data_IF_230477782874
#
_entry.id   IF_230477782874
#
_cell.length_a   1.000
_cell.length_b   1.000
_cell.length_c   1.000
_cell.angle_alpha   90.00
_cell.angle_beta   90.00
_cell.angle_gamma   90.00
#
_symmetry.space_group_name_H-M   'P 1'
#
loop_
_entity.id
_entity.type
_entity.pdbx_description
1 polymer ?
#
# COMPACT_ATOMS: atom_id res chain seq x y z
N UNK A 1 -12.04 11.17 -16.99
CA UNK A 1 -11.33 11.66 -15.81
C UNK A 1 -10.57 11.51 -15.13
N UNK A 2 -9.68 9.54 -14.98
CA UNK A 2 -8.75 9.00 -14.73
C UNK A 2 -7.62 9.19 -16.37
N UNK A 3 -7.84 9.47 -16.63
CA UNK A 3 -6.72 9.29 -18.23
C UNK A 3 -5.99 10.63 -18.11
N UNK A 4 -7.01 11.87 -17.78
CA UNK A 4 -6.20 13.30 -18.17
C UNK A 4 -5.44 13.38 -16.95
N UNK A 5 -5.48 13.22 -15.47
CA UNK A 5 -4.51 12.77 -14.61
C UNK A 5 -2.98 12.71 -14.96
N UNK A 6 -3.35 11.12 -16.09
CA UNK A 6 -2.01 10.76 -16.34
C UNK A 6 -1.13 11.31 -16.81
N UNK A 7 -1.55 11.98 -17.73
CA UNK A 7 -0.74 12.51 -18.77
C UNK A 7 0.18 13.99 -18.39
N UNK A 8 -0.62 14.47 -17.32
CA UNK A 8 0.01 15.61 -16.33
C UNK A 8 1.08 15.25 -15.21
N UNK A 9 0.66 14.47 -14.67
CA UNK A 9 1.77 13.55 -13.41
C UNK A 9 2.90 13.11 -14.45
N UNK A 10 3.17 12.35 -15.66
CA UNK A 10 4.37 12.12 -15.99
C UNK A 10 5.25 13.61 -16.88
N UNK A 11 4.32 14.46 -16.91
CA UNK A 11 5.28 15.51 -17.22
C UNK A 11 5.76 16.21 -16.00
N UNK A 12 5.59 16.20 -15.53
CA UNK A 12 6.34 16.96 -13.68
C UNK A 12 6.85 16.20 -12.92
N UNK A 13 7.16 15.10 -13.28
CA UNK A 13 7.95 13.36 -12.77
C UNK A 13 8.93 13.69 -12.32
N UNK A 14 10.06 13.76 -12.96
CA UNK A 14 11.45 14.03 -13.06
C UNK A 14 12.31 15.47 -12.17
N UNK A 15 11.14 16.40 -11.44
CA UNK A 15 12.13 17.72 -10.92
C UNK A 15 11.36 17.56 -9.37
N UNK A 16 10.33 16.74 -9.27
CA UNK A 16 9.58 16.88 -7.69
C UNK A 16 10.26 15.43 -6.84
N UNK A 17 10.90 14.86 -7.24
CA UNK A 17 11.37 13.63 -6.57
C UNK A 17 11.98 13.61 -4.90
N UNK A 18 11.85 15.19 -4.28
CA UNK A 18 12.08 15.49 -2.99
C UNK A 18 11.54 15.59 -2.07
N UNK A 19 9.34 15.53 -2.34
CA UNK A 19 8.75 15.46 -1.50
C UNK A 19 8.25 14.36 -1.38
N UNK A 20 7.81 13.83 0.29
CA UNK A 20 7.27 12.69 0.79
C UNK A 20 5.77 13.06 0.88
N UNK A 21 5.01 13.54 -0.71
CA UNK A 21 4.05 13.59 -1.43
C UNK A 21 4.05 12.87 -2.28
N UNK A 22 4.92 13.01 -3.27
CA UNK A 22 4.74 12.09 -4.65
C UNK A 22 5.22 11.15 -4.14
N UNK A 23 5.80 10.10 -3.28
CA UNK A 23 6.40 9.13 -2.90
C UNK A 23 4.78 8.13 -2.73
N UNK A 24 3.99 9.00 -1.23
CA UNK A 24 2.46 8.68 -0.98
C UNK A 24 1.73 8.29 -2.65
N UNK A 25 1.07 9.55 -3.70
CA UNK A 25 0.85 9.29 -4.77
C UNK A 25 1.68 8.19 -6.05
N UNK A 26 2.78 7.86 -5.73
CA UNK A 26 3.42 6.62 -6.88
C UNK A 26 3.04 5.70 -5.69
N UNK A 27 3.05 5.56 -4.85
CA UNK A 27 2.59 4.04 -4.09
C UNK A 27 1.16 3.32 -4.22
N UNK A 28 0.17 4.89 -4.01
CA UNK A 28 -1.00 4.75 -4.73
C UNK A 28 -1.48 3.52 -6.07
N UNK A 29 -0.11 4.40 -6.79
CA UNK A 29 -0.80 3.98 -8.50
C UNK A 29 -0.07 2.96 -8.54
N UNK A 30 0.93 2.36 -8.08
CA UNK A 30 1.67 0.96 -7.71
C UNK A 30 0.67 0.02 -7.27
N UNK A 31 0.74 0.36 -5.93
CA UNK A 31 -0.51 -0.52 -5.89
C UNK A 31 -1.79 -0.53 -6.18
N UNK A 32 -2.40 0.38 -6.77
CA UNK A 32 -3.91 -0.19 -7.64
C UNK A 32 -3.09 -0.84 -8.56
N UNK A 33 -2.47 -0.54 -9.27
CA UNK A 33 -1.94 -1.84 -10.10
C UNK A 33 -1.93 -3.57 -10.14
N UNK A 34 -0.83 -3.27 -9.08
CA UNK A 34 -0.89 -4.47 -8.33
C UNK A 34 -2.09 -5.57 -7.54
N UNK A 35 -2.97 -4.73 -7.17
CA UNK A 35 -4.17 -4.96 -6.83
C UNK A 35 -4.81 -5.57 -8.10
N UNK A 36 -4.84 -4.99 -8.48
CA UNK A 36 -6.28 -5.62 -10.59
C UNK A 36 -5.23 -6.51 -10.95
N UNK A 37 -3.88 -6.69 -11.01
CA UNK A 37 -2.82 -8.17 -11.21
C UNK A 37 -3.41 -9.27 -10.29
N UNK A 38 -3.38 -9.01 -9.43
CA UNK A 38 -3.64 -10.06 -8.49
C UNK A 38 -5.32 -10.68 -8.17
N UNK A 39 -6.04 -9.92 -8.26
CA UNK A 39 -7.26 -9.98 -8.52
C UNK A 39 -7.78 -10.73 -10.03
N UNK A 40 -7.00 -10.61 -11.18
CA UNK A 40 -7.02 -11.05 -12.16
C UNK A 40 -6.67 -12.54 -11.92
N UNK A 41 -5.39 -12.94 -11.83
CA UNK A 41 -5.17 -14.14 -10.93
C UNK A 41 -6.04 -15.22 -9.73
N UNK A 42 -6.63 -14.34 -8.62
CA UNK A 42 -7.40 -15.02 -7.87
C UNK A 42 -8.68 -15.38 -8.51
N UNK A 43 -8.79 -14.63 -9.77
CA UNK A 43 -10.22 -14.96 -10.69
C UNK A 43 -10.33 -16.08 -11.23
N UNK A 44 -8.77 -16.54 -12.23
CA UNK A 44 -8.68 -17.56 -12.87
C UNK A 44 -8.00 -19.09 -11.69
N UNK A 45 -7.61 -18.58 -10.66
CA UNK A 45 -7.36 -19.89 -9.45
C UNK A 45 -8.52 -20.46 -9.44
N UNK A 46 -10.05 -19.60 -8.86
CA UNK A 46 -11.06 -19.38 -8.48
C UNK A 46 -12.28 -20.68 -9.67
N UNK A 47 -11.84 -19.98 -10.39
CA UNK A 47 -12.32 -21.10 -12.18
C UNK A 47 -11.82 -22.13 -12.16
N UNK A 48 -10.42 -22.69 -11.84
CA UNK A 48 -9.80 -23.55 -12.12
C UNK A 48 -10.00 -24.93 -10.67
N UNK A 49 -10.60 -24.30 -9.63
CA UNK A 49 -11.03 -25.09 -8.35
C UNK A 49 -12.07 -25.38 -8.91
N UNK A 50 -13.20 -24.53 -9.26
CA UNK A 50 -14.75 -24.80 -9.57
C UNK A 50 -14.89 -25.33 -10.71
N UNK A 51 -13.98 -25.70 -11.67
CA UNK A 51 -14.03 -26.91 -12.53
C UNK A 51 -13.23 -28.13 -12.38
N UNK A 52 -12.39 -28.12 -11.65
CA UNK A 52 -11.87 -29.37 -11.11
C UNK A 52 -12.93 -30.01 -9.85
N UNK A 53 -13.71 -29.00 -9.41
CA UNK A 53 -14.85 -29.44 -8.46
C UNK A 53 -15.34 -30.26 -9.08
N UNK A 54 -16.25 -29.54 -10.19
CA UNK A 54 -17.25 -30.09 -11.07
C UNK A 54 -16.92 -31.20 -11.81
N UNK A 55 -15.77 -31.36 -12.23
CA UNK A 55 -15.06 -32.65 -12.92
C UNK A 55 -15.05 -33.97 -12.07
N UNK A 56 -14.80 -34.13 -10.82
CA UNK A 56 -14.22 -35.07 -9.98
C UNK A 56 -15.19 -35.30 -8.88
N UNK A 57 -16.34 -34.91 -9.37
CA UNK A 57 -17.62 -35.44 -8.00
C UNK A 57 -17.33 -36.08 -6.61
N UNK A 58 -17.02 -34.40 -5.83
CA UNK A 58 -16.19 -34.65 -4.63
C UNK A 58 -15.06 -35.62 -4.46
N UNK A 59 -14.45 -36.01 -4.69
CA UNK A 59 -13.38 -37.41 -4.42
C UNK A 59 -11.60 -36.55 -4.26
N UNK A 60 -11.54 -35.54 -5.30
CA UNK A 60 -9.64 -34.59 -5.21
C UNK A 60 -9.52 -33.85 -4.08
N UNK A 61 -8.88 -34.12 -3.13
CA UNK A 61 -8.43 -32.79 -2.06
C UNK A 61 -7.66 -31.82 -3.02
N UNK A 62 -8.43 -31.12 -3.53
CA UNK A 62 -7.78 -29.54 -3.79
C UNK A 62 -7.16 -28.85 -2.91
N UNK A 63 -6.00 -28.81 -2.80
CA UNK A 63 -5.21 -28.00 -2.47
C UNK A 63 -5.57 -26.20 -1.82
N UNK A 64 -6.45 -26.23 -0.94
CA UNK A 64 -7.58 -25.17 -0.79
C UNK A 64 -5.99 -23.65 0.08
N UNK A 65 -4.90 -24.56 0.05
CA UNK A 65 -3.87 -23.48 0.95
C UNK A 65 -3.45 -22.82 -0.01
N UNK A 66 -3.12 -23.41 -1.08
CA UNK A 66 -2.85 -22.40 -2.28
C UNK A 66 -3.37 -21.31 -2.72
N UNK A 67 -4.89 -21.69 -2.74
CA UNK A 67 -6.15 -20.41 -2.94
C UNK A 67 -6.34 -19.62 -1.74
N UNK A 68 -6.01 -19.86 -0.44
CA UNK A 68 -6.00 -18.83 1.00
C UNK A 68 -4.81 -18.09 0.41
N UNK A 69 -3.68 -19.25 0.24
CA UNK A 69 -2.15 -17.67 0.30
C UNK A 69 -2.46 -16.89 -0.51
N UNK A 70 -3.05 -17.06 -1.98
CA UNK A 70 -3.08 -16.23 -3.04
C UNK A 70 -4.20 -14.70 -2.48
N UNK A 71 -5.38 -15.53 -1.39
CA UNK A 71 -6.44 -14.49 -1.11
C UNK A 71 -5.95 -13.44 0.18
N UNK A 72 -4.66 -14.33 1.23
CA UNK A 72 -4.18 -13.65 2.12
C UNK A 72 -3.38 -12.44 1.50
N UNK A 73 -2.26 -12.49 0.36
CA UNK A 73 -1.38 -12.21 0.13
C UNK A 73 -2.18 -10.44 -0.74
N UNK A 74 -3.31 -11.52 -1.52
CA UNK A 74 -3.98 -10.33 -2.09
C UNK A 74 -4.98 -9.00 -0.69
N UNK A 75 -5.14 -9.42 0.18
CA UNK A 75 -5.78 -8.78 1.47
C UNK A 75 -4.83 -8.40 2.16
N UNK A 76 -3.21 -8.85 2.37
CA UNK A 76 -2.30 -7.82 2.54
C UNK A 76 -1.73 -6.29 1.55
N UNK A 77 -2.09 -6.95 0.56
CA UNK A 77 -1.80 -5.91 -0.68
C UNK A 77 -2.85 -4.59 -0.64
N UNK A 78 -3.98 -5.14 -0.72
CA UNK A 78 -5.77 -4.38 -0.29
C UNK A 78 -5.25 -3.17 0.59
N UNK A 79 -4.97 -3.80 1.66
CA UNK A 79 -4.78 -3.45 3.30
C UNK A 79 -3.58 -2.12 3.25
N UNK A 80 -2.87 -2.56 2.12
CA UNK A 80 -1.28 -1.81 1.99
C UNK A 80 -2.23 -0.27 1.34
N UNK A 81 -2.62 -0.83 0.65
CA UNK A 81 -3.37 0.49 -0.40
C UNK A 81 -4.11 1.22 0.58
N UNK A 82 -5.37 0.57 1.83
CA UNK A 82 -5.90 1.56 2.45
C UNK A 82 -5.18 2.69 3.19
N UNK A 83 -4.27 1.63 3.57
CA UNK A 83 -3.42 2.40 4.06
C UNK A 83 -2.66 3.45 3.88
N UNK A 84 -2.03 3.60 2.70
CA UNK A 84 -1.78 5.17 1.76
C UNK A 84 -3.35 5.71 1.36
N UNK A 85 -4.05 5.21 1.27
CA UNK A 85 -5.27 6.04 0.89
C UNK A 85 -5.65 6.86 2.24
N UNK A 86 -5.78 6.16 3.45
CA UNK A 86 -5.74 6.91 4.87
C UNK A 86 -5.10 7.71 4.95
N UNK A 87 -3.62 7.78 4.31
CA UNK A 87 -2.61 8.76 5.08
C UNK A 87 -2.96 10.13 3.97
N UNK A 88 -3.79 9.76 2.93
CA UNK A 88 -3.67 11.21 1.64
C UNK A 88 -5.03 11.44 2.21
N UNK A 89 -5.99 11.00 2.60
CA UNK A 89 -7.07 11.10 3.59
C UNK A 89 -7.03 12.24 4.38
N UNK A 90 -5.91 12.04 5.44
CA UNK A 90 -5.35 12.84 6.62
C UNK A 90 -5.09 14.06 5.76
N UNK A 91 -4.31 14.36 4.87
CA UNK A 91 -3.55 15.05 4.39
C UNK A 91 -4.59 15.80 3.58
N UNK A 92 -5.83 15.44 3.14
CA UNK A 92 -6.89 16.35 2.65
C UNK A 92 -7.48 16.95 3.86
N UNK A 93 -7.50 16.39 4.99
CA UNK A 93 -7.96 17.57 6.40
C UNK A 93 -7.46 18.10 6.66
N UNK A 94 -6.11 18.35 6.11
CA UNK A 94 -5.42 19.63 6.07
C UNK A 94 -6.44 20.86 5.92
N UNK A 95 -7.12 21.30 4.99
CA UNK A 95 -8.02 22.02 5.20
C UNK A 95 -8.63 22.82 6.07
N UNK A 96 -8.27 22.13 7.47
CA UNK A 96 -8.88 22.95 8.66
C UNK A 96 -7.84 23.99 8.95
N UNK A 97 -7.22 25.37 9.20
CA UNK A 97 -6.40 26.40 9.60
C UNK A 97 -6.03 25.48 10.88
N UNK A 98 -6.36 25.22 12.08
CA UNK A 98 -6.26 24.80 13.62
C UNK A 98 -5.12 23.32 13.09
N UNK A 99 -5.85 22.60 12.41
CA UNK A 99 -4.82 21.51 11.94
C UNK A 99 -3.43 21.65 11.69
N UNK A 100 -3.31 22.52 10.32
CA UNK A 100 -2.00 23.21 9.39
C UNK A 100 -0.83 23.53 10.92
N UNK A 101 -1.12 24.29 12.48
CA UNK A 101 -0.44 24.09 13.39
C UNK A 101 0.23 23.02 13.79
N UNK A 102 -0.84 21.98 13.86
CA UNK A 102 -0.22 20.97 14.43
C UNK A 102 1.00 19.69 13.59
N UNK A 103 0.86 20.42 12.11
CA UNK A 103 1.35 19.49 11.23
C UNK A 103 2.53 19.80 10.96
N UNK A 104 2.47 21.36 10.86
CA UNK A 104 3.63 22.28 11.40
C UNK A 104 4.66 22.18 12.46
N UNK A 105 4.35 21.95 13.42
CA UNK A 105 5.41 21.96 15.06
C UNK A 105 5.62 20.27 14.57
N UNK A 106 4.89 19.53 14.28
CA UNK A 106 5.29 18.32 14.23
C UNK A 106 6.18 18.48 13.06
N UNK A 107 6.33 18.74 11.96
CA UNK A 107 7.18 18.52 10.87
C UNK A 107 8.60 19.65 10.80
N UNK A 108 8.38 20.15 12.14
CA UNK A 108 9.65 20.94 12.89
C UNK A 108 10.45 19.66 13.82
N UNK A 109 9.66 19.23 14.68
CA UNK A 109 10.59 18.18 15.15
C UNK A 109 10.84 17.14 14.90
N UNK A 110 9.98 16.54 13.83
CA UNK A 110 10.70 15.24 13.70
C UNK A 110 11.76 14.77 12.55
N UNK A 111 12.44 16.35 12.39
CA UNK A 111 14.00 15.92 12.11
C UNK A 111 15.10 15.76 13.50
N UNK A 112 14.25 16.03 14.45
CA UNK A 112 15.07 15.21 15.89
C UNK A 112 14.61 14.54 16.15
N UNK A 113 13.27 14.03 16.57
CA UNK A 113 12.52 13.13 16.63
C UNK A 113 13.27 11.55 15.68
N UNK A 114 13.47 11.94 14.60
CA UNK A 114 14.27 10.50 13.69
C UNK A 114 15.59 10.32 13.71
N UNK A 115 16.26 11.49 14.34
CA UNK A 115 17.70 11.23 15.17
C UNK A 115 17.97 10.99 16.16
N UNK A 116 16.60 10.84 17.30
CA UNK A 116 16.67 10.23 18.03
C UNK A 116 16.04 8.65 18.12
N UNK A 117 15.42 8.40 17.43
CA UNK A 117 14.61 7.18 16.86
C UNK A 117 15.82 6.38 16.71
N UNK A 118 16.59 6.65 15.56
CA UNK A 118 18.10 6.31 14.82
C UNK A 118 19.06 5.89 16.08
N UNK A 119 19.09 6.94 16.78
CA UNK A 119 19.98 6.10 18.55
C UNK A 119 19.36 5.36 19.46
N UNK A 120 18.20 5.54 19.62
CA UNK A 120 17.50 4.25 20.16
C UNK A 120 17.18 2.98 19.92
N UNK A 121 17.20 2.89 18.22
CA UNK A 121 17.50 1.89 17.57
C UNK A 121 18.92 0.98 17.38
N UNK A 122 19.78 1.72 17.41
CA UNK A 122 20.88 1.46 17.27
C UNK A 122 21.41 0.36 18.89
N UNK A 123 20.75 1.67 19.76
CA UNK A 123 21.02 1.20 21.34
C UNK A 123 19.96 -0.32 21.22
N UNK A 124 18.80 -0.74 21.21
CA UNK A 124 18.21 -1.56 21.01
C UNK A 124 18.63 -2.32 20.29
N UNK A 125 19.13 -2.62 19.18
CA UNK A 125 19.59 -3.59 18.12
C UNK A 125 20.89 -4.16 18.92
N UNK A 126 21.69 -3.46 20.01
CA UNK A 126 22.31 -3.97 20.80
C UNK A 126 22.38 -4.57 21.47
N UNK A 127 21.26 -4.41 22.15
CA UNK A 127 20.52 -5.29 23.48
C UNK A 127 19.83 -6.65 23.01
N UNK A 128 19.65 -6.71 21.54
CA UNK A 128 18.67 -8.06 21.02
C UNK A 128 19.90 -8.95 20.63
N UNK A 129 20.79 -8.16 20.12
CA UNK A 129 22.07 -9.39 19.61
C UNK A 129 22.44 -9.98 20.92
#
# INVERSE_FOLDING_TARGET
MMIEGIQSFMKMKFAHFRNLRSLIDLGIIICSWANVGIYIWKCQESNRIGDLFKKTNGYVYISLQTAAYVNDLFIYLFGFCYFFGTIKFIHLFRFNRRSMYFIKTLQHASRSLISFAFMVSIIYAAFLT
#
